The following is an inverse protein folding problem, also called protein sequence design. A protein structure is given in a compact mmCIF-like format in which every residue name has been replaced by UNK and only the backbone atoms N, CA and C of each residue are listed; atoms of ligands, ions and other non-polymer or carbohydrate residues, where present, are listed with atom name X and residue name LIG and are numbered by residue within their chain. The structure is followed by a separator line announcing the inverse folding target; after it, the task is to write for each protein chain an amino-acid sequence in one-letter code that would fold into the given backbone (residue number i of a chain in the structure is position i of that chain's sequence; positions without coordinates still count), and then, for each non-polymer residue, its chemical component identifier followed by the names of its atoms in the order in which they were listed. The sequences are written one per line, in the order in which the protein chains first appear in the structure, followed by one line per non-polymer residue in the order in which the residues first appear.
data_IF_789263585396
#
_entry.id   IF_789263585396
#
_cell.length_a   1.000
_cell.length_b   1.000
_cell.length_c   1.000
_cell.angle_alpha   90.00
_cell.angle_beta   90.00
_cell.angle_gamma   90.00
#
_symmetry.space_group_name_H-M   'P 1'
#
loop_
_entity.id
_entity.type
_entity.pdbx_description
1 polymer ?
#
# COMPACT_ATOMS: atom_id res chain seq x y z
N UNK A 1 1.73 -7.26 -12.92
CA UNK A 1 3.08 -7.36 -14.27
C UNK A 1 3.34 -6.07 -14.20
N UNK A 2 4.73 -6.22 -14.37
CA UNK A 2 5.62 -5.05 -14.53
C UNK A 2 6.24 -5.28 -15.89
N UNK A 3 5.76 -4.24 -17.33
CA UNK A 3 6.61 -4.49 -18.55
C UNK A 3 7.44 -3.22 -18.85
N UNK A 4 8.45 -3.67 -19.79
CA UNK A 4 9.46 -2.47 -20.71
C UNK A 4 10.24 -2.03 -19.20
N UNK A 5 10.85 -2.49 -18.60
CA UNK A 5 11.83 -2.00 -17.55
C UNK A 5 13.15 -3.12 -17.47
N UNK A 6 14.08 -2.07 -17.33
CA UNK A 6 15.87 -2.27 -17.66
C UNK A 6 16.40 -1.98 -15.85
N UNK A 7 15.84 -1.74 -14.81
CA UNK A 7 16.16 -1.54 -13.53
C UNK A 7 16.07 -2.73 -12.90
N UNK A 8 16.84 -3.06 -11.76
CA UNK A 8 16.88 -4.22 -11.38
C UNK A 8 15.54 -4.32 -9.94
N UNK A 9 14.79 -5.30 -10.30
CA UNK A 9 13.70 -5.79 -9.50
C UNK A 9 13.68 -6.34 -8.40
N UNK A 10 13.47 -6.35 -7.69
CA UNK A 10 12.87 -7.49 -6.59
C UNK A 10 11.76 -7.00 -5.63
N UNK A 11 10.99 -8.24 -5.89
CA UNK A 11 8.93 -8.28 -5.52
C UNK A 11 9.16 -8.80 -4.25
N UNK A 12 8.29 -8.17 -3.52
CA UNK A 12 7.68 -9.02 -2.59
C UNK A 12 6.36 -9.65 -2.29
N UNK A 13 5.78 -10.52 -1.75
CA UNK A 13 4.28 -10.76 -2.25
C UNK A 13 4.40 -11.07 -0.56
N UNK A 14 3.11 -10.88 0.08
CA UNK A 14 3.10 -10.61 1.11
C UNK A 14 1.35 -11.41 1.40
N UNK A 15 1.22 -12.62 1.85
CA UNK A 15 -0.04 -13.44 1.81
C UNK A 15 -0.31 -14.03 3.29
N UNK A 16 -1.49 -14.59 3.89
CA UNK A 16 -1.87 -15.33 4.68
C UNK A 16 -2.09 -16.82 4.20
N UNK A 17 -1.67 -17.52 3.05
CA UNK A 17 -1.49 -18.68 2.62
C UNK A 17 -1.28 -18.18 0.99
N UNK A 18 -0.36 -19.42 0.63
CA UNK A 18 0.51 -20.07 -0.85
C UNK A 18 0.21 -21.82 -0.74
N UNK A 19 -0.76 -21.42 -2.17
CA UNK A 19 -0.69 -22.97 -2.05
C UNK A 19 0.82 -23.84 -3.20
N UNK A 20 0.80 -24.88 -3.16
CA UNK A 20 1.58 -25.51 -3.18
C UNK A 20 1.91 -25.26 -4.80
N UNK A 21 1.12 -25.31 -5.84
CA UNK A 21 1.12 -24.80 -7.21
C UNK A 21 1.64 -23.42 -7.25
N UNK A 22 1.08 -22.66 -6.76
CA UNK A 22 1.41 -20.64 -6.52
C UNK A 22 3.15 -20.89 -6.30
N UNK A 23 3.64 -21.54 -5.38
CA UNK A 23 4.66 -21.35 -4.75
C UNK A 23 5.87 -22.06 -5.98
N UNK A 24 5.51 -23.28 -7.08
CA UNK A 24 6.23 -23.35 -8.25
C UNK A 24 6.33 -22.62 -9.12
N UNK A 25 5.28 -22.27 -9.13
CA UNK A 25 5.24 -21.12 -10.20
C UNK A 25 5.86 -19.88 -10.09
N UNK A 26 5.72 -19.49 -9.14
CA UNK A 26 6.28 -18.55 -8.89
C UNK A 26 8.13 -18.22 -8.78
N UNK A 27 8.83 -19.52 -7.77
CA UNK A 27 9.74 -20.54 -8.59
C UNK A 27 10.76 -19.89 -9.97
N UNK A 28 9.44 -20.81 -11.10
CA UNK A 28 9.58 -21.22 -12.33
C UNK A 28 10.03 -19.32 -12.85
N UNK A 29 9.25 -18.18 -12.23
CA UNK A 29 9.07 -16.95 -12.78
C UNK A 29 10.19 -16.44 -12.49
N UNK A 30 10.57 -16.54 -10.92
CA UNK A 30 12.15 -16.11 -10.52
C UNK A 30 12.68 -16.04 -11.45
N UNK A 31 13.48 -18.02 -11.97
CA UNK A 31 14.34 -17.73 -12.80
C UNK A 31 14.10 -17.56 -14.13
N UNK A 32 12.79 -17.82 -14.51
CA UNK A 32 12.85 -17.31 -16.08
C UNK A 32 13.12 -15.85 -16.68
N UNK A 33 12.92 -14.87 -15.44
CA UNK A 33 13.12 -13.36 -15.63
C UNK A 33 13.88 -12.72 -14.82
N UNK A 34 15.11 -13.67 -14.04
CA UNK A 34 16.18 -13.31 -13.39
C UNK A 34 16.36 -12.37 -12.36
N UNK A 35 14.90 -12.94 -11.92
CA UNK A 35 14.38 -11.75 -10.27
C UNK A 35 13.93 -12.45 -8.86
N UNK A 36 14.40 -11.49 -7.77
CA UNK A 36 14.43 -12.00 -6.51
C UNK A 36 12.91 -11.87 -5.82
N UNK A 37 12.41 -12.99 -5.71
CA UNK A 37 10.82 -12.71 -5.19
C UNK A 37 10.57 -13.05 -3.85
N UNK A 38 10.41 -12.66 -3.03
CA UNK A 38 10.46 -13.37 -1.40
C UNK A 38 9.22 -13.49 -0.90
N UNK A 39 8.75 -14.56 -0.78
CA UNK A 39 6.87 -14.48 -0.32
C UNK A 39 6.93 -14.52 1.52
N UNK A 40 6.08 -13.77 1.83
CA UNK A 40 5.73 -13.56 3.08
C UNK A 40 4.71 -13.86 3.74
N UNK A 41 4.38 -14.57 4.48
CA UNK A 41 3.17 -15.09 5.33
C UNK A 41 2.91 -14.93 6.64
N UNK A 42 1.71 -13.76 6.16
CA UNK A 42 0.97 -13.23 7.68
C UNK A 42 0.21 -14.36 7.98
N UNK A 43 -0.17 -13.97 9.71
CA UNK A 43 -0.94 -14.55 10.35
C UNK A 43 -2.10 -13.63 10.81
N UNK A 44 -3.70 -14.17 10.09
CA UNK A 44 -5.05 -13.66 10.11
C UNK A 44 -5.00 -13.33 11.11
N UNK A 45 -5.08 -13.95 12.35
CA UNK A 45 -5.59 -14.11 13.95
C UNK A 45 -5.25 -12.95 14.43
N UNK A 46 -3.54 -12.37 13.90
CA UNK A 46 -3.34 -10.41 14.57
C UNK A 46 -4.00 -9.47 13.65
N UNK A 47 -4.97 -10.03 12.88
CA UNK A 47 -5.95 -8.88 12.25
C UNK A 47 -7.37 -9.15 12.51
N UNK A 48 -7.92 -10.12 13.82
CA UNK A 48 -8.75 -10.20 13.74
C UNK A 48 -9.82 -9.11 14.24
N UNK A 49 -9.30 -8.18 14.58
CA UNK A 49 -9.54 -6.95 15.38
C UNK A 49 -9.90 -5.83 14.92
N UNK A 50 -9.50 -6.07 13.89
CA UNK A 50 -9.49 -4.73 13.28
C UNK A 50 -11.09 -4.99 12.03
N UNK A 51 -11.25 -3.86 11.41
CA UNK A 51 -12.90 -3.64 10.77
C UNK A 51 -12.71 -4.55 9.85
N UNK A 52 -13.71 -5.10 9.30
CA UNK A 52 -13.36 -5.38 7.52
C UNK A 52 -14.98 -5.18 7.16
N UNK A 53 -15.15 -5.17 5.60
CA UNK A 53 -15.79 -4.57 5.48
C UNK A 53 -16.72 -6.01 4.47
N UNK A 54 -18.10 -6.08 3.88
CA UNK A 54 -18.91 -6.94 3.44
C UNK A 54 -17.86 -7.60 1.93
N UNK A 55 -16.86 -6.18 1.26
CA UNK A 55 -16.57 -6.07 0.19
C UNK A 55 -15.05 -6.34 -0.19
N UNK A 56 -14.18 -6.13 1.03
CA UNK A 56 -12.90 -6.28 1.32
C UNK A 56 -12.76 -7.08 2.37
N UNK A 57 -11.43 -7.88 2.66
CA UNK A 57 -11.28 -8.68 3.40
C UNK A 57 -9.86 -7.68 4.44
N UNK A 58 -9.98 -8.54 5.29
CA UNK A 58 -8.36 -8.14 6.28
C UNK A 58 -7.35 -8.10 5.37
N UNK A 59 -6.79 -9.03 4.05
CA UNK A 59 -5.67 -8.43 3.40
C UNK A 59 -5.75 -7.19 3.06
N UNK A 60 -6.55 -6.27 2.67
CA UNK A 60 -6.36 -5.10 2.49
C UNK A 60 -5.00 -4.35 3.38
N UNK A 61 -4.67 -4.98 4.68
CA UNK A 61 -4.18 -4.24 6.00
C UNK A 61 -2.87 -4.97 5.78
N UNK A 62 -2.75 -5.38 4.61
CA UNK A 62 -1.24 -6.61 4.67
C UNK A 62 -0.04 -5.30 4.33
N UNK A 63 -0.79 -4.76 3.45
CA UNK A 63 0.12 -3.47 2.98
C UNK A 63 0.74 -2.60 4.42
N UNK A 64 0.14 -1.97 4.90
CA UNK A 64 0.51 -1.37 6.21
C UNK A 64 1.87 -2.46 7.28
N UNK A 65 0.97 -3.78 7.66
CA UNK A 65 2.66 -4.80 7.62
C UNK A 65 3.31 -4.90 6.70
N UNK A 66 3.15 -4.67 5.37
CA UNK A 66 4.74 -4.49 4.50
C UNK A 66 5.17 -3.30 4.79
N UNK A 67 4.68 -2.24 4.65
CA UNK A 67 5.53 -1.27 5.06
C UNK A 67 6.31 -1.37 6.48
N UNK A 68 5.79 -1.56 7.69
CA UNK A 68 6.35 -1.65 8.83
C UNK A 68 7.63 -2.79 8.82
N UNK A 69 6.99 -4.10 8.30
CA UNK A 69 8.22 -4.84 8.27
C UNK A 69 9.19 -4.40 6.94
N UNK A 70 8.95 -4.33 5.51
CA UNK A 70 10.06 -3.63 4.99
C UNK A 70 10.97 -2.57 5.09
N UNK A 71 10.15 -1.51 6.33
CA UNK A 71 11.02 -0.58 6.68
C UNK A 71 12.83 -0.81 7.36
N UNK A 72 12.62 -1.80 7.94
CA UNK A 72 13.55 -2.53 8.75
C UNK A 72 14.79 -2.56 7.46
N UNK A 73 14.32 -3.22 6.74
CA UNK A 73 15.41 -4.02 5.19
C UNK A 73 15.78 -2.81 4.41
N UNK A 74 14.64 -2.07 3.56
CA UNK A 74 14.78 -1.02 2.60
C UNK A 74 13.72 0.04 2.83
N UNK A 75 14.39 1.38 2.58
CA UNK A 75 14.10 2.94 2.65
C UNK A 75 13.04 3.42 1.85
N UNK A 76 12.85 2.85 0.48
CA UNK A 76 11.69 2.75 -0.44
C UNK A 76 11.30 1.89 -0.65
N UNK A 77 9.48 1.45 -1.19
CA UNK A 77 8.97 0.29 -1.97
C UNK A 77 8.20 1.43 -2.80
N UNK A 78 7.88 0.69 -3.91
CA UNK A 78 6.67 1.03 -4.80
C UNK A 78 5.63 -0.26 -4.45
N UNK A 79 4.71 -0.18 -3.86
CA UNK A 79 3.22 -0.88 -4.17
C UNK A 79 2.34 -0.82 -4.67
N UNK A 80 2.24 -2.26 -5.48
CA UNK A 80 1.10 -2.20 -6.31
C UNK A 80 0.10 -3.20 -5.62
N UNK A 81 -1.45 -3.04 -6.28
CA UNK A 81 -2.23 -4.06 -6.05
C UNK A 81 -2.30 -5.48 -7.22
N UNK A 82 -2.61 -6.03 -6.58
CA UNK A 82 -2.57 -7.67 -7.72
C UNK A 82 -3.25 -7.61 -8.82
N UNK A 83 -3.80 -6.57 -8.80
CA UNK A 83 -4.64 -6.33 -10.26
C UNK A 83 -3.61 -5.09 -11.29
N UNK A 84 -2.56 -4.63 -10.88
CA UNK A 84 -2.23 -3.33 -11.44
C UNK A 84 -1.18 -4.15 -12.70
N UNK A 85 -1.63 -3.43 -13.81
CA UNK A 85 -0.11 -3.63 -14.57
C UNK A 85 0.74 -2.22 -15.11
N UNK A 86 1.93 -2.39 -15.20
CA UNK A 86 2.87 -0.71 -15.54
C UNK A 86 2.95 -1.44 -16.85
N UNK A 87 2.80 -1.14 -17.38
CA UNK A 87 3.15 -0.61 -19.02
C UNK A 87 4.27 0.08 -19.32
N UNK A 88 4.38 1.27 -17.99
CA UNK A 88 5.95 2.13 -18.52
C UNK A 88 6.89 1.66 -18.15
N UNK A 89 7.86 2.17 -18.39
CA UNK A 89 9.03 2.32 -17.02
C UNK A 89 8.76 2.83 -16.06
N UNK A 90 9.63 2.55 -14.93
CA UNK A 90 9.33 2.59 -13.63
C UNK A 90 10.47 3.76 -13.29
N UNK A 91 11.59 3.93 -14.10
CA UNK A 91 12.36 4.60 -13.90
C UNK A 91 12.11 5.73 -13.46
N UNK A 92 11.50 6.25 -13.75
CA UNK A 92 11.10 8.06 -13.58
C UNK A 92 10.89 7.76 -11.90
N UNK A 93 10.25 7.18 -11.24
CA UNK A 93 9.75 6.97 -9.75
C UNK A 93 10.57 7.08 -9.24
N UNK A 94 11.95 6.68 -9.24
CA UNK A 94 13.46 6.50 -8.88
C UNK A 94 13.76 7.47 -8.90
N UNK A 95 13.19 9.02 -9.55
CA UNK A 95 14.18 10.47 -9.46
C UNK A 95 13.13 11.28 -8.81
N UNK A 96 11.98 10.62 -8.50
CA UNK A 96 11.17 11.60 -7.65
C UNK A 96 12.02 11.71 -6.35
N UNK A 97 11.81 12.99 -6.06
CA UNK A 97 12.53 13.37 -4.67
C UNK A 97 11.24 13.19 -3.32
N UNK A 98 11.76 12.31 -2.74
CA UNK A 98 10.54 12.09 -1.63
C UNK A 98 10.87 12.49 0.15
N UNK A 99 12.55 13.10 -0.35
CA UNK A 99 13.13 13.75 0.87
C UNK A 99 12.35 14.30 2.53
N UNK A 100 11.21 15.03 1.85
CA UNK A 100 10.20 15.58 2.53
C UNK A 100 8.99 15.30 2.53
N UNK A 101 8.93 14.03 1.94
CA UNK A 101 7.54 13.44 1.41
C UNK A 101 7.35 11.99 1.70
N UNK A 102 5.92 11.31 2.39
CA UNK A 102 6.06 10.09 2.85
C UNK A 102 5.83 9.07 1.82
N UNK A 103 5.11 9.58 0.85
CA UNK A 103 4.59 9.19 -0.62
C UNK A 103 4.51 9.67 -1.75
N UNK A 104 4.76 9.69 -2.70
CA UNK A 104 4.33 9.75 -3.70
C UNK A 104 3.01 8.74 -5.00
N UNK A 105 1.91 9.45 -5.03
CA UNK A 105 0.64 9.05 -5.05
C UNK A 105 -0.40 9.50 -6.13
N UNK A 106 -1.48 8.47 -6.36
CA UNK A 106 -2.10 8.86 -7.83
C UNK A 106 -3.72 9.38 -7.01
N UNK A 107 -3.94 10.74 -7.39
CA UNK A 107 -5.29 11.50 -7.14
C UNK A 107 -6.12 10.05 -7.51
N UNK A 108 -7.36 9.85 -6.68
CA UNK A 108 -8.39 9.43 -6.80
C UNK A 108 -9.45 10.61 -7.76
N UNK A 109 -10.33 9.68 -8.96
CA UNK A 109 -11.46 10.12 -9.78
C UNK A 109 -12.29 11.19 -9.43
N UNK A 110 -12.52 12.09 -9.58
CA UNK A 110 -13.30 13.40 -9.18
C UNK A 110 -14.67 12.88 -8.67
N UNK A 111 -15.39 11.68 -8.93
CA UNK A 111 -16.54 11.66 -8.43
C UNK A 111 -16.10 10.45 -6.91
N UNK A 112 -15.10 10.02 -6.89
CA UNK A 112 -14.50 9.66 -5.18
C UNK A 112 -14.64 11.14 -4.77
N UNK A 113 -13.68 11.91 -5.10
CA UNK A 113 -13.23 13.36 -4.09
C UNK A 113 -14.23 14.03 -3.99
N UNK A 114 -15.42 14.26 -4.36
CA UNK A 114 -16.99 14.69 -3.92
C UNK A 114 -17.36 13.69 -3.21
N UNK A 115 -17.18 12.42 -3.02
CA UNK A 115 -17.99 11.47 -2.31
C UNK A 115 -17.08 11.64 -0.62
N UNK A 116 -16.13 11.54 -1.07
CA UNK A 116 -15.04 11.93 0.29
C UNK A 116 -15.88 12.60 1.15
N UNK A 117 -15.85 13.99 0.56
CA UNK A 117 -16.39 14.98 1.11
C UNK A 117 -17.74 15.42 1.62
N UNK A 118 -18.52 13.97 1.95
CA UNK A 118 -19.73 13.62 2.28
C UNK A 118 -19.16 13.08 3.59
N UNK A 119 -18.64 12.15 3.30
CA UNK A 119 -18.49 11.26 4.53
C UNK A 119 -17.52 11.78 5.56
N UNK A 120 -16.12 11.74 5.12
CA UNK A 120 -15.08 12.55 5.52
C UNK A 120 -14.88 14.08 5.98
N UNK A 121 -16.04 14.58 6.08
CA UNK A 121 -16.24 15.71 6.12
C UNK A 121 -14.94 16.85 7.36
N UNK A 122 -14.51 16.11 8.28
CA UNK A 122 -13.74 16.05 9.37
C UNK A 122 -12.82 16.04 8.93
N UNK A 123 -12.01 15.47 8.25
CA UNK A 123 -10.68 15.18 7.67
C UNK A 123 -10.35 15.92 6.81
N UNK A 124 -10.79 17.22 6.17
CA UNK A 124 -10.56 17.94 4.89
C UNK A 124 -9.65 17.39 3.82
N UNK A 125 -10.08 16.31 3.61
CA UNK A 125 -9.57 15.83 2.41
C UNK A 125 -9.95 16.00 0.79
N UNK A 126 -10.21 17.35 0.67
CA UNK A 126 -11.21 17.80 -0.07
C UNK A 126 -9.60 17.72 -1.39
N UNK A 127 -9.87 17.29 -2.65
CA UNK A 127 -8.70 17.59 -3.83
C UNK A 127 -7.53 16.96 -3.50
N UNK A 128 -7.40 16.32 -2.44
CA UNK A 128 -6.42 15.66 -2.02
C UNK A 128 -6.31 14.51 -1.83
N UNK A 129 -7.59 13.52 -1.73
CA UNK A 129 -7.81 12.13 -1.78
C UNK A 129 -7.24 11.10 -3.13
N UNK A 130 -6.46 10.10 -2.47
CA UNK A 130 -5.78 9.47 -3.29
C UNK A 130 -6.60 8.03 -3.26
N UNK A 131 -6.12 6.99 -4.73
CA UNK A 131 -6.26 5.70 -5.08
C UNK A 131 -4.87 4.84 -4.22
N UNK A 132 -5.58 3.90 -3.63
CA UNK A 132 -4.17 3.61 -2.71
C UNK A 132 -3.58 2.29 -3.20
N UNK A 133 -3.95 2.01 -4.51
CA UNK A 133 -3.40 0.81 -5.15
C UNK A 133 -2.01 1.07 -5.92
N UNK A 134 -1.77 1.92 -6.10
CA UNK A 134 -0.31 2.39 -6.74
C UNK A 134 0.37 3.62 -5.58
N UNK A 135 1.28 3.20 -4.81
CA UNK A 135 2.20 4.24 -3.46
C UNK A 135 3.20 3.75 -3.97
N UNK A 136 4.12 5.03 -4.06
CA UNK A 136 5.48 4.46 -3.89
C UNK A 136 6.51 5.25 -2.40
N UNK A 137 6.63 4.80 -1.74
CA UNK A 137 6.39 4.95 -0.35
C UNK A 137 8.32 4.92 0.81
N UNK A 138 8.13 6.27 0.99
CA UNK A 138 9.50 6.27 1.84
C UNK A 138 9.18 5.67 3.19
N UNK A 139 9.79 4.28 3.29
CA UNK A 139 9.33 3.94 3.92
C UNK A 139 10.74 3.81 5.74
N UNK A 140 11.33 4.88 5.08
CA UNK A 140 12.39 5.47 6.77
C UNK A 140 11.48 6.55 7.13
N UNK A 141 10.70 7.41 6.27
CA UNK A 141 9.47 8.57 7.25
C UNK A 141 8.40 7.45 7.33
N UNK A 142 8.34 6.91 6.90
CA UNK A 142 6.94 5.80 7.35
C UNK A 142 7.32 5.49 8.71
N UNK A 143 8.20 5.15 8.73
CA UNK A 143 9.01 4.05 10.17
C UNK A 143 9.06 5.29 11.24
N UNK A 144 9.84 6.17 10.77
CA UNK A 144 10.10 7.54 12.07
C UNK A 144 8.72 8.17 12.19
N UNK A 145 7.52 8.26 12.12
CA UNK A 145 6.51 8.85 12.21
C UNK A 145 5.75 7.47 12.64
N UNK A 146 6.21 6.43 12.55
CA UNK A 146 4.89 5.26 13.74
C UNK A 146 3.45 5.23 12.53
N UNK A 147 3.79 5.44 11.34
CA UNK A 147 2.37 5.54 11.35
C UNK A 147 1.53 4.58 10.72
N UNK A 148 2.66 2.92 10.87
CA UNK A 148 1.49 2.10 10.89
C UNK A 148 0.67 1.43 12.28
N UNK A 149 1.55 1.96 13.19
CA UNK A 149 0.68 2.03 14.74
C UNK A 149 -0.53 3.54 14.52
N UNK A 150 -0.29 4.54 14.24
CA UNK A 150 -1.36 5.59 13.99
C UNK A 150 -2.24 4.85 12.99
N UNK A 151 -2.41 4.29 11.98
CA UNK A 151 -2.71 3.74 10.92
C UNK A 151 -3.66 2.43 11.66
N UNK A 152 -3.44 2.00 12.10
CA UNK A 152 -4.40 0.73 13.43
C UNK A 152 -5.08 1.43 14.45
N UNK A 153 -4.89 2.50 15.53
CA UNK A 153 -5.53 3.19 15.98
C UNK A 153 -6.67 4.06 15.69
N UNK A 154 -6.38 4.34 14.22
CA UNK A 154 -7.85 5.25 13.50
C UNK A 154 -8.74 3.90 13.14
N UNK A 155 -8.01 2.91 12.52
CA UNK A 155 -8.69 1.60 12.62
C UNK A 155 -9.45 0.97 13.26
N UNK A 156 -9.15 1.37 14.80
CA UNK A 156 -9.86 0.67 15.81
C UNK A 156 -10.73 1.77 16.53
N UNK A 157 -10.65 3.44 16.23
CA UNK A 157 -11.08 4.32 16.77
C UNK A 157 -12.33 4.17 16.44
N UNK A 158 -13.23 5.34 16.93
CA UNK A 158 -14.22 5.32 16.91
C UNK A 158 -15.16 6.25 15.65
N UNK A 159 -13.81 6.85 14.57
CA UNK A 159 -14.20 6.90 13.03
C UNK A 159 -14.55 6.07 12.06
N UNK A 160 -13.98 4.56 12.42
CA UNK A 160 -13.70 3.56 12.10
C UNK A 160 -15.10 3.34 11.25
N UNK A 161 -15.94 3.38 11.45
CA UNK A 161 -17.56 3.13 10.93
C UNK A 161 -17.77 3.95 9.81
N UNK A 162 -16.83 5.59 9.45
CA UNK A 162 -17.20 6.24 8.60
C UNK A 162 -16.10 5.75 7.60
N UNK A 163 -15.21 4.47 7.63
CA UNK A 163 -14.26 4.20 6.74
C UNK A 163 -15.42 3.08 5.74
N UNK A 164 -15.38 3.85 4.38
CA UNK A 164 -15.97 2.83 3.49
C UNK A 164 -14.60 2.12 2.57
N UNK A 165 -13.45 2.72 2.57
CA UNK A 165 -12.47 1.82 2.00
C UNK A 165 -11.58 1.68 2.82
N UNK A 166 -11.54 1.63 4.56
CA UNK A 166 -10.52 1.71 5.51
C UNK A 166 -9.43 2.00 5.52
N UNK A 167 -8.39 1.07 4.64
CA UNK A 167 -6.90 0.89 4.40
C UNK A 167 -7.04 2.07 3.45
N UNK A 168 -7.12 2.51 2.67
CA UNK A 168 -7.52 3.72 1.62
C UNK A 168 -7.72 5.13 2.50
N UNK A 169 -8.52 5.30 3.38
CA UNK A 169 -9.29 6.53 4.09
C UNK A 169 -8.16 6.78 5.27
N UNK A 170 -7.49 5.46 5.90
CA UNK A 170 -6.97 5.85 7.05
C UNK A 170 -5.19 6.36 6.29
N UNK A 171 -4.75 5.77 5.12
CA UNK A 171 -3.86 6.29 4.28
C UNK A 171 -3.95 7.73 3.80
N UNK A 172 -4.76 8.33 3.21
CA UNK A 172 -5.44 9.82 3.19
C UNK A 172 -5.28 10.33 4.34
N UNK A 173 -5.85 10.26 5.25
CA UNK A 173 -6.25 10.84 6.45
C UNK A 173 -4.85 11.56 7.25
N UNK A 174 -3.72 10.25 7.26
CA UNK A 174 -2.24 10.19 8.08
C UNK A 174 -1.46 11.02 7.26
N UNK A 175 -1.61 10.73 5.55
CA UNK A 175 -0.34 11.24 4.93
C UNK A 175 -0.96 12.70 3.87
N UNK A 176 -2.02 12.95 4.37
CA UNK A 176 -2.62 14.45 4.56
C UNK A 176 -1.40 15.79 4.26
N UNK A 177 -1.27 16.53 2.94
CA UNK A 177 0.17 17.83 2.99
C UNK A 177 1.68 16.62 3.07
N UNK A 178 1.39 15.58 3.39
CA UNK A 178 2.82 14.45 3.34
C UNK A 178 3.55 13.92 1.59
N UNK A 179 2.31 13.95 0.78
CA UNK A 179 2.39 13.29 0.02
C UNK A 179 2.70 14.34 -1.67
N UNK A 180 2.90 13.54 -2.61
CA UNK A 180 3.78 14.19 -4.09
C UNK A 180 2.54 13.51 -4.81
#
# INVERSE_FOLDING_TARGET
VVLNNNIPLAFHIICDSYSPCFVKYIERLAVQHHIKISLYLIKVESLEVLPQTKVWSRAMYFRLFAFDYLSKKVNTLLYLDADVVCKGSLQDLLQLDLTEKIAAVVKDVDSIQNKVNERLRAFNLQGGYFNSGVVFVNLKLWKENALTEKAFLLLAGKEADSFKYPDQDVLNILLQDKVI
#
